data_IF_625753218097
#
_entry.id   IF_625753218097
#
_cell.length_a   1.000
_cell.length_b   1.000
_cell.length_c   1.000
_cell.angle_alpha   90.00
_cell.angle_beta   90.00
_cell.angle_gamma   90.00
#
_symmetry.space_group_name_H-M   'P 1'
#
loop_
_entity.id
_entity.type
_entity.pdbx_description
1 polymer ?
#
# COMPACT_ATOMS: atom_id res chain seq x y z
N UNK A 1 -24.26 -2.85 6.55
CA UNK A 1 -24.49 -2.27 5.03
C UNK A 1 -22.61 -1.64 4.84
N UNK A 2 -22.04 -1.91 4.07
CA UNK A 2 -20.88 -1.57 3.45
C UNK A 2 -20.95 -0.23 2.66
N UNK A 3 -20.32 1.25 3.53
CA UNK A 3 -19.74 2.04 1.97
C UNK A 3 -19.14 1.93 1.75
N UNK A 4 -18.96 1.16 0.35
CA UNK A 4 -18.18 1.13 -0.63
C UNK A 4 -18.07 3.39 -1.09
N UNK A 5 -17.56 3.87 -0.28
CA UNK A 5 -17.63 4.93 -1.13
C UNK A 5 -16.64 4.72 -2.53
N UNK A 6 -17.10 5.76 -3.48
CA UNK A 6 -16.65 5.37 -4.84
C UNK A 6 -15.28 5.46 -4.78
N UNK A 7 -14.40 4.64 -5.30
CA UNK A 7 -12.77 4.68 -5.56
C UNK A 7 -12.99 5.35 -6.80
N UNK A 8 -12.31 6.85 -7.12
CA UNK A 8 -12.53 7.82 -8.14
C UNK A 8 -11.56 6.78 -8.82
N UNK A 9 -12.05 6.47 -10.31
CA UNK A 9 -11.59 5.84 -11.21
C UNK A 9 -10.18 5.90 -11.73
N UNK A 10 -9.20 5.44 -11.02
CA UNK A 10 -7.92 5.37 -11.64
C UNK A 10 -7.53 5.48 -12.85
N UNK A 11 -6.95 5.95 -13.36
CA UNK A 11 -6.46 6.29 -14.68
C UNK A 11 -5.53 5.55 -14.80
N UNK A 12 -5.26 4.56 -14.85
CA UNK A 12 -4.15 3.61 -15.22
C UNK A 12 -3.07 4.10 -16.56
N UNK A 13 -2.21 4.64 -16.48
CA UNK A 13 -0.85 5.13 -17.21
C UNK A 13 -0.37 3.95 -18.22
N UNK A 14 -0.55 3.63 -19.38
CA UNK A 14 -0.10 2.93 -20.45
C UNK A 14 0.93 3.44 -21.53
N UNK A 15 1.80 2.70 -21.40
CA UNK A 15 2.99 3.08 -22.54
C UNK A 15 3.02 2.15 -23.84
N UNK A 16 2.50 2.65 -24.85
CA UNK A 16 2.68 1.96 -25.95
C UNK A 16 4.00 2.07 -26.48
N UNK A 17 4.68 1.11 -27.35
CA UNK A 17 5.80 1.29 -27.90
C UNK A 17 5.85 -0.01 -29.47
N UNK A 18 5.24 1.10 -30.46
CA UNK A 18 5.14 0.65 -31.64
C UNK A 18 6.07 1.45 -32.99
N UNK A 19 6.62 0.70 -33.55
CA UNK A 19 7.20 1.95 -34.52
C UNK A 19 6.56 1.84 -36.07
N UNK A 20 5.34 1.51 -36.11
CA UNK A 20 4.27 1.77 -37.25
C UNK A 20 3.17 2.83 -36.50
N UNK A 21 3.49 3.42 -37.43
CA UNK A 21 2.34 5.13 -36.79
C UNK A 21 1.07 4.27 -36.55
N UNK A 22 0.90 4.17 -37.46
CA UNK A 22 -0.76 3.34 -37.90
C UNK A 22 -1.43 2.29 -36.66
N UNK A 23 -0.50 1.56 -36.54
CA UNK A 23 -1.16 0.69 -35.26
C UNK A 23 -0.78 1.40 -33.71
N UNK A 24 0.33 2.05 -33.60
CA UNK A 24 0.77 3.19 -32.77
C UNK A 24 -0.76 4.07 -32.53
N UNK A 25 -1.45 4.52 -33.75
CA UNK A 25 -2.77 5.38 -33.68
C UNK A 25 -3.45 4.47 -33.02
N UNK A 26 -3.93 3.78 -33.49
CA UNK A 26 -5.22 2.00 -33.29
C UNK A 26 -5.26 2.28 -31.75
N UNK A 27 -3.70 1.86 -31.41
CA UNK A 27 -3.32 1.65 -29.97
C UNK A 27 -3.86 2.36 -28.95
N UNK A 28 -3.07 3.47 -29.11
CA UNK A 28 -3.28 4.67 -28.36
C UNK A 28 -4.95 5.14 -28.33
N UNK A 29 -5.69 5.13 -29.56
CA UNK A 29 -7.11 5.20 -29.41
C UNK A 29 -8.27 4.16 -28.40
N UNK A 30 -7.63 2.94 -28.64
CA UNK A 30 -8.20 1.61 -28.47
C UNK A 30 -8.28 2.14 -26.75
N UNK A 31 -6.96 2.08 -25.89
CA UNK A 31 -6.45 2.51 -24.81
C UNK A 31 -7.57 3.51 -24.01
N UNK A 32 -7.17 4.54 -24.83
CA UNK A 32 -7.55 6.05 -24.43
C UNK A 32 -9.05 5.75 -24.28
N UNK A 33 -10.12 5.27 -25.25
CA UNK A 33 -11.45 5.35 -24.99
C UNK A 33 -11.75 4.11 -23.79
N UNK A 34 -10.93 3.09 -23.45
CA UNK A 34 -11.25 2.45 -22.34
C UNK A 34 -10.55 3.43 -20.94
N UNK A 35 -10.40 4.08 -20.84
CA UNK A 35 -10.33 4.92 -19.73
C UNK A 35 -8.91 4.75 -19.43
N UNK A 36 -7.99 4.77 -20.22
CA UNK A 36 -5.90 4.89 -20.03
C UNK A 36 -5.55 6.12 -20.41
N UNK A 37 -4.67 6.67 -19.08
CA UNK A 37 -3.57 7.33 -19.89
C UNK A 37 -2.78 6.67 -20.49
N UNK A 38 -2.66 7.02 -21.82
CA UNK A 38 -1.41 6.47 -22.83
C UNK A 38 -0.53 7.26 -23.31
N UNK A 39 0.60 6.95 -23.23
CA UNK A 39 1.70 7.47 -23.76
C UNK A 39 2.11 6.42 -24.78
N UNK A 40 3.11 7.30 -26.17
CA UNK A 40 3.46 6.54 -26.80
C UNK A 40 4.95 6.64 -27.40
N UNK A 41 5.38 5.54 -27.91
CA UNK A 41 6.86 5.74 -28.23
C UNK A 41 7.42 4.98 -29.50
N UNK A 42 8.22 5.20 -30.45
CA UNK A 42 8.13 4.60 -31.65
C UNK A 42 9.22 4.09 -32.13
N UNK A 43 10.24 3.62 -30.56
CA UNK A 43 11.57 2.70 -30.62
C UNK A 43 11.48 2.25 -29.10
N UNK A 44 12.45 1.31 -28.53
CA UNK A 44 12.78 0.86 -27.63
C UNK A 44 13.65 2.12 -27.03
N UNK A 45 14.31 2.73 -27.90
CA UNK A 45 15.61 3.67 -27.08
C UNK A 45 14.73 5.11 -26.29
N UNK A 46 13.60 4.95 -27.29
CA UNK A 46 12.60 6.41 -26.95
C UNK A 46 11.56 6.31 -25.60
N UNK A 47 10.97 4.44 -25.79
CA UNK A 47 11.03 4.13 -24.64
C UNK A 47 11.35 4.32 -23.26
N UNK A 48 12.44 3.31 -22.77
CA UNK A 48 13.62 3.90 -22.01
C UNK A 48 13.80 5.14 -21.94
N UNK A 49 14.10 6.08 -22.28
CA UNK A 49 14.19 7.82 -22.13
C UNK A 49 12.56 8.27 -21.21
N UNK A 50 11.86 7.71 -21.85
CA UNK A 50 10.13 8.23 -21.72
C UNK A 50 10.38 7.71 -19.99
N UNK A 51 10.46 6.29 -19.75
CA UNK A 51 10.45 5.67 -18.60
C UNK A 51 11.41 6.76 -17.21
N UNK A 52 11.84 7.17 -17.86
CA UNK A 52 12.82 8.20 -16.39
C UNK A 52 11.97 9.30 -15.78
N UNK A 53 11.24 9.74 -17.03
CA UNK A 53 10.42 11.14 -16.79
C UNK A 53 8.97 10.59 -16.58
N UNK A 54 8.41 10.15 -17.18
CA UNK A 54 6.54 9.72 -16.69
C UNK A 54 6.64 7.98 -16.09
N UNK A 55 6.03 8.10 -14.70
CA UNK A 55 5.62 7.33 -14.31
C UNK A 55 4.34 6.21 -14.98
N UNK A 56 4.38 4.90 -15.24
CA UNK A 56 3.20 4.20 -16.29
C UNK A 56 2.73 2.84 -15.29
N UNK A 57 2.12 2.09 -15.20
CA UNK A 57 1.37 0.93 -14.79
C UNK A 57 1.60 0.00 -15.64
N UNK A 58 1.49 -0.09 -17.12
CA UNK A 58 1.54 -1.22 -17.78
C UNK A 58 2.26 -0.60 -19.39
N UNK A 59 2.97 -1.60 -19.52
CA UNK A 59 3.87 -1.71 -21.07
C UNK A 59 3.78 -2.33 -22.04
N UNK A 60 2.69 -1.99 -23.06
CA UNK A 60 2.08 -2.64 -24.41
C UNK A 60 3.78 -2.50 -25.05
N UNK A 61 4.16 -3.56 -25.77
CA UNK A 61 5.41 -3.25 -26.71
C UNK A 61 5.12 -4.63 -28.23
N UNK A 62 5.42 -3.89 -29.54
CA UNK A 62 5.75 -4.83 -30.61
C UNK A 62 6.96 -5.37 -30.35
N UNK A 63 6.94 -6.58 -30.60
CA UNK A 63 8.34 -7.78 -30.71
C UNK A 63 9.55 -7.21 -31.32
N UNK A 64 9.24 -6.58 -32.89
CA UNK A 64 9.35 -6.31 -34.10
C UNK A 64 9.78 -5.39 -34.55
N UNK A 65 10.53 -4.33 -33.46
CA UNK A 65 10.94 -2.94 -34.29
C UNK A 65 12.15 -2.53 -34.08
N UNK A 66 12.71 -1.21 -35.13
CA UNK A 66 13.73 -1.18 -36.10
C UNK A 66 14.50 -0.70 -34.03
N UNK A 67 16.32 -0.67 -34.55
CA UNK A 67 16.90 -0.15 -33.57
C UNK A 67 17.06 -0.99 -32.75
N UNK A 68 15.86 -1.80 -31.69
CA UNK A 68 15.91 -2.09 -30.36
C UNK A 68 14.42 -3.25 -30.49
N UNK A 69 14.55 -4.50 -30.38
CA UNK A 69 13.56 -5.01 -30.35
C UNK A 69 13.00 -5.11 -28.79
N UNK A 70 11.52 -5.65 -29.07
CA UNK A 70 10.71 -5.37 -27.73
C UNK A 70 11.78 -6.90 -26.57
N UNK A 71 12.03 -7.53 -26.75
CA UNK A 71 12.50 -8.69 -25.97
C UNK A 71 13.96 -7.81 -25.43
N UNK A 72 14.87 -7.37 -26.27
CA UNK A 72 16.21 -6.38 -25.44
C UNK A 72 15.19 -5.22 -24.86
N UNK A 73 14.86 -4.52 -25.21
CA UNK A 73 14.00 -3.62 -24.07
C UNK A 73 13.24 -4.09 -23.24
N UNK A 74 12.72 -5.29 -23.00
CA UNK A 74 11.90 -5.90 -21.36
C UNK A 74 13.27 -6.16 -20.64
N UNK A 75 15.19 -7.08 -20.98
CA UNK A 75 15.90 -7.34 -20.42
C UNK A 75 16.59 -6.09 -19.72
N UNK A 76 16.37 -5.11 -20.64
CA UNK A 76 16.68 -3.60 -19.61
C UNK A 76 16.38 -3.62 -18.67
N UNK A 77 14.94 -3.54 -18.97
CA UNK A 77 13.68 -2.80 -17.82
C UNK A 77 14.17 -3.50 -16.73
N UNK A 78 14.44 -4.94 -16.60
CA UNK A 78 14.19 -6.43 -15.71
C UNK A 78 15.62 -6.17 -14.83
N UNK A 79 16.40 -4.98 -15.56
CA UNK A 79 18.12 -4.93 -15.02
C UNK A 79 17.71 -3.55 -13.64
N UNK A 80 16.52 -2.89 -14.55
CA UNK A 80 16.67 -1.63 -13.70
C UNK A 80 15.53 -1.76 -12.09
N UNK A 81 15.88 -1.36 -10.80
CA UNK A 81 15.41 -2.03 -9.50
C UNK A 81 13.56 -1.37 -9.16
N UNK A 82 13.84 -0.05 -10.48
CA UNK A 82 12.05 0.14 -10.11
C UNK A 82 11.09 -0.09 -11.47
N UNK A 83 11.95 -0.32 -12.82
CA UNK A 83 11.07 -0.55 -13.75
C UNK A 83 10.84 -2.00 -14.08
N UNK A 84 11.23 -2.56 -13.30
CA UNK A 84 11.21 -4.55 -13.33
C UNK A 84 9.73 -5.01 -13.07
N UNK A 85 9.15 -4.27 -11.79
CA UNK A 85 7.68 -5.04 -11.35
C UNK A 85 7.07 -4.01 -12.29
N UNK A 86 7.12 -3.15 -13.41
CA UNK A 86 6.11 -2.80 -14.14
C UNK A 86 5.57 -3.78 -15.13
N UNK A 87 4.42 -4.19 -15.51
CA UNK A 87 3.68 -5.59 -16.39
C UNK A 87 4.11 -5.05 -17.73
N UNK A 88 4.21 -6.02 -18.59
CA UNK A 88 4.21 -5.59 -19.83
C UNK A 88 3.76 -6.82 -20.58
N UNK A 89 3.20 -5.95 -21.66
CA UNK A 89 2.81 -7.22 -22.94
C UNK A 89 3.47 -7.08 -23.99
N UNK A 90 3.36 -7.66 -24.65
CA UNK A 90 4.32 -8.49 -25.93
C UNK A 90 3.25 -8.43 -27.40
N UNK A 91 3.38 -7.64 -28.36
CA UNK A 91 2.77 -7.52 -29.21
C UNK A 91 3.62 -8.32 -30.42
N UNK A 92 2.78 -9.72 -30.68
CA UNK A 92 3.64 -9.79 -31.91
C UNK A 92 3.36 -10.72 -33.21
N UNK A 93 3.73 -10.68 -34.08
CA UNK A 93 3.00 -11.03 -35.78
C UNK A 93 3.10 -12.77 -35.02
N UNK A 94 2.17 -13.30 -35.67
CA UNK A 94 1.85 -14.88 -36.08
C UNK A 94 3.23 -16.18 -36.17
N UNK A 95 4.05 -15.91 -35.01
CA UNK A 95 5.46 -16.37 -35.07
C UNK A 95 6.02 -18.06 -34.73
N UNK A 96 6.83 -18.70 -34.70
CA UNK A 96 7.53 -19.45 -34.46
C UNK A 96 7.08 -20.16 -33.20
N UNK A 97 7.29 -21.45 -33.06
CA UNK A 97 7.27 -21.87 -31.78
C UNK A 97 8.63 -21.05 -30.94
N UNK A 98 9.48 -20.89 -31.29
CA UNK A 98 10.68 -19.92 -30.70
C UNK A 98 10.41 -18.62 -30.35
N UNK A 99 9.61 -18.44 -30.91
CA UNK A 99 9.33 -16.73 -30.27
C UNK A 99 8.61 -16.79 -29.29
N UNK A 100 7.54 -17.91 -28.74
CA UNK A 100 6.68 -18.14 -28.10
C UNK A 100 7.58 -18.65 -26.75
N UNK A 101 8.72 -19.57 -26.71
CA UNK A 101 9.44 -20.00 -25.89
C UNK A 101 10.71 -19.01 -25.48
N UNK A 102 11.22 -18.12 -26.28
CA UNK A 102 11.84 -17.08 -25.89
C UNK A 102 10.61 -16.04 -24.96
N UNK A 103 9.68 -15.91 -25.39
CA UNK A 103 9.05 -14.84 -25.20
C UNK A 103 8.53 -15.26 -23.10
N UNK A 104 8.37 -16.53 -23.11
CA UNK A 104 8.11 -17.68 -21.52
C UNK A 104 9.22 -17.32 -21.13
N UNK A 105 10.73 -17.00 -21.32
CA UNK A 105 11.66 -16.95 -20.52
C UNK A 105 11.79 -15.46 -20.40
N UNK A 106 11.32 -14.40 -21.02
CA UNK A 106 11.90 -13.04 -20.82
C UNK A 106 10.57 -12.13 -19.50
N UNK A 107 9.82 -13.48 -18.88
CA UNK A 107 8.92 -12.83 -17.26
C UNK A 107 7.89 -11.78 -18.39
N UNK A 108 7.66 -11.94 -19.37
CA UNK A 108 6.31 -10.94 -19.75
C UNK A 108 4.78 -11.55 -19.10
N UNK A 109 3.69 -10.62 -18.54
CA UNK A 109 2.68 -10.67 -17.93
C UNK A 109 1.62 -11.46 -19.34
N UNK A 110 1.64 -11.20 -20.44
CA UNK A 110 0.71 -11.27 -21.79
C UNK A 110 1.64 -11.28 -22.56
N UNK A 111 1.00 -12.05 -23.93
CA UNK A 111 1.47 -12.16 -25.39
C UNK A 111 0.45 -11.88 -26.11
N UNK A 112 -0.09 -10.92 -27.02
CA UNK A 112 -0.76 -10.78 -27.91
C UNK A 112 -0.59 -10.97 -29.19
N UNK A 113 -1.19 -11.29 -29.86
CA UNK A 113 -0.86 -12.24 -31.71
C UNK A 113 -1.31 -10.80 -32.21
N UNK A 114 -0.49 -10.35 -33.16
CA UNK A 114 -1.32 -9.67 -34.40
C UNK A 114 -1.80 -10.54 -35.66
N UNK A 115 -3.16 -10.18 -36.34
CA UNK A 115 -4.12 -9.06 -35.55
C UNK A 115 -4.37 -9.30 -34.56
N UNK A 116 -4.57 -8.49 -33.77
CA UNK A 116 -5.49 -8.77 -32.49
C UNK A 116 -6.95 -7.91 -32.75
N UNK A 117 -8.13 -8.76 -31.86
CA UNK A 117 -8.89 -7.68 -31.36
C UNK A 117 -8.55 -6.39 -30.30
N UNK A 118 -9.04 -5.33 -30.42
CA UNK A 118 -8.73 -4.34 -30.20
C UNK A 118 -9.55 -4.31 -28.21
N UNK A 119 -10.70 -5.35 -28.44
CA UNK A 119 -11.54 -5.35 -27.17
C UNK A 119 -11.09 -6.58 -26.40
N UNK A 120 -10.29 -7.53 -27.01
CA UNK A 120 -9.50 -8.78 -26.06
C UNK A 120 -8.48 -7.71 -25.87
N UNK A 121 -7.93 -7.06 -26.58
CA UNK A 121 -6.01 -6.32 -26.03
C UNK A 121 -6.83 -5.97 -24.48
N UNK A 122 -8.13 -5.25 -24.54
CA UNK A 122 -8.17 -3.99 -23.33
C UNK A 122 -8.95 -4.96 -22.47
N UNK A 123 -9.45 -6.19 -22.67
CA UNK A 123 -9.84 -7.17 -21.64
C UNK A 123 -8.48 -7.52 -21.28
N UNK A 124 -7.61 -8.22 -21.76
CA UNK A 124 -6.33 -8.89 -21.26
C UNK A 124 -5.81 -8.20 -20.02
N UNK A 125 -5.17 -6.41 -20.81
CA UNK A 125 -4.80 -5.98 -20.06
C UNK A 125 -6.02 -5.45 -18.73
N UNK A 126 -6.94 -5.10 -18.54
CA UNK A 126 -7.83 -5.23 -17.55
C UNK A 126 -7.68 -6.11 -16.25
N UNK A 127 -7.21 -7.40 -17.17
CA UNK A 127 -7.14 -8.85 -15.98
C UNK A 127 -5.85 -8.60 -15.53
N UNK A 128 -4.97 -7.81 -16.11
CA UNK A 128 -3.50 -7.77 -15.92
C UNK A 128 -3.29 -7.02 -14.56
N UNK A 129 -4.30 -5.62 -14.87
CA UNK A 129 -4.21 -4.75 -13.62
C UNK A 129 -4.66 -4.94 -12.53
N UNK A 130 -5.82 -5.73 -13.06
CA UNK A 130 -7.02 -6.25 -11.34
C UNK A 130 -6.28 -7.13 -10.86
N UNK A 131 -5.46 -8.10 -11.20
CA UNK A 131 -4.41 -9.11 -10.93
C UNK A 131 -4.06 -8.55 -10.05
N UNK A 132 -2.76 -7.88 -10.56
CA UNK A 132 -1.72 -6.72 -9.67
C UNK A 132 -2.51 -5.87 -8.45
N UNK A 133 -3.92 -5.33 -9.04
CA UNK A 133 -4.53 -4.52 -7.26
C UNK A 133 -4.49 -5.65 -6.68
N UNK A 134 -5.14 -6.64 -6.68
CA UNK A 134 -5.39 -7.76 -5.59
C UNK A 134 -4.33 -8.45 -4.93
N UNK A 135 -3.57 -8.19 -5.94
CA UNK A 135 -1.59 -8.82 -5.32
C UNK A 135 -0.90 -7.73 -4.57
N UNK A 136 -1.57 -6.81 -4.76
CA UNK A 136 -1.08 -5.48 -4.02
C UNK A 136 -1.97 -5.40 -2.87
N UNK A 137 -2.82 -5.33 -2.87
CA UNK A 137 -4.07 -5.54 -2.11
C UNK A 137 -3.64 -6.56 -0.41
N UNK A 138 -3.22 -7.40 -1.20
CA UNK A 138 -3.21 -8.73 0.09
C UNK A 138 -1.84 -8.25 0.46
N UNK A 139 -1.04 -8.24 -0.65
CA UNK A 139 0.41 -7.75 -0.30
C UNK A 139 0.69 -6.84 0.49
N UNK A 140 -0.81 -5.76 0.86
CA UNK A 140 -0.21 -4.66 1.44
C UNK A 140 -1.53 -4.62 3.06
N UNK A 141 -2.04 -5.39 2.87
CA UNK A 141 -3.24 -5.38 4.11
C UNK A 141 -2.60 -6.77 4.86
N UNK A 142 -3.57 -6.67 6.21
CA UNK A 142 -3.24 -7.72 7.21
C UNK A 142 -4.23 -8.77 6.91
N UNK A 143 -4.12 -9.48 6.85
CA UNK A 143 -5.06 -10.44 6.74
C UNK A 143 -6.26 -10.93 7.20
N UNK A 144 -6.27 -10.77 8.84
CA UNK A 144 -7.07 -10.95 9.77
C UNK A 144 -7.73 -9.25 10.06
N UNK A 145 -7.04 -8.31 10.20
CA UNK A 145 -7.50 -7.01 10.42
C UNK A 145 -8.43 -6.60 9.20
N UNK A 146 -7.82 -6.26 7.97
CA UNK A 146 -8.03 -5.50 6.70
C UNK A 146 -7.11 -4.65 7.29
N UNK A 147 -6.47 -3.70 7.99
CA UNK A 147 -5.92 -2.57 8.41
C UNK A 147 -4.38 -3.23 7.20
N UNK A 148 -3.69 -1.71 7.24
CA UNK A 148 -2.24 -1.87 6.75
C UNK A 148 -1.30 -3.00 7.22
N UNK A 149 -1.07 -3.94 6.45
CA UNK A 149 0.10 -4.54 7.22
C UNK A 149 1.45 -3.53 7.47
N UNK A 150 2.63 -4.11 8.40
CA UNK A 150 3.45 -3.77 8.80
C UNK A 150 4.31 -2.47 7.53
N UNK A 151 4.96 -3.55 6.73
CA UNK A 151 5.25 -3.29 5.39
C UNK A 151 5.05 -1.81 4.45
N UNK A 152 3.54 -2.14 4.80
CA UNK A 152 2.79 -0.96 4.03
C UNK A 152 2.53 0.32 4.96
N UNK A 153 2.49 -0.04 6.09
CA UNK A 153 2.40 1.04 6.95
C UNK A 153 3.62 1.98 7.24
N UNK A 154 4.88 1.61 7.53
CA UNK A 154 5.91 1.84 7.53
C UNK A 154 6.65 2.64 6.18
N UNK A 155 6.02 2.33 5.08
CA UNK A 155 6.25 2.51 4.28
C UNK A 155 5.56 4.27 3.85
N UNK A 156 4.10 4.27 4.36
CA UNK A 156 3.09 5.11 4.05
C UNK A 156 3.48 6.41 4.69
N UNK A 157 3.91 5.96 6.33
CA UNK A 157 4.40 6.90 7.42
C UNK A 157 5.36 7.37 6.52
N UNK A 158 6.29 6.61 6.38
CA UNK A 158 7.65 7.44 5.78
C UNK A 158 7.45 8.67 4.75
N UNK A 159 6.76 7.96 3.84
CA UNK A 159 5.90 9.37 2.50
C UNK A 159 5.55 10.61 3.49
N UNK A 160 4.87 10.08 4.96
CA UNK A 160 4.41 11.58 5.22
C UNK A 160 5.74 12.27 5.56
N UNK A 161 6.15 11.94 6.43
CA UNK A 161 7.60 12.11 7.08
C UNK A 161 8.40 12.89 6.16
N UNK A 162 8.76 12.50 4.78
CA UNK A 162 9.42 12.98 3.84
C UNK A 162 8.80 14.30 3.54
N UNK A 163 7.50 14.36 3.32
CA UNK A 163 6.82 15.60 3.29
C UNK A 163 6.68 16.44 4.46
N UNK A 164 6.31 16.33 5.42
CA UNK A 164 6.86 17.06 6.84
C UNK A 164 8.49 18.33 6.57
N UNK A 165 9.35 17.14 6.06
CA UNK A 165 10.94 17.89 5.75
C UNK A 165 10.73 18.63 4.47
N UNK A 166 9.80 18.89 3.93
CA UNK A 166 9.79 19.62 2.54
C UNK A 166 8.91 21.12 2.95
N UNK A 167 7.61 20.36 4.01
CA UNK A 167 6.69 22.02 4.28
C UNK A 167 6.44 21.66 5.58
N UNK A 168 7.05 22.69 6.25
CA UNK A 168 6.55 22.79 7.80
C UNK A 168 5.21 22.44 8.27
N UNK A 169 4.96 21.37 8.90
CA UNK A 169 4.12 20.80 9.50
C UNK A 169 4.27 19.69 10.81
N UNK A 170 3.53 18.95 10.91
CA UNK A 170 3.54 18.13 12.11
C UNK A 170 2.69 16.99 11.79
N UNK A 171 3.17 15.74 12.94
CA UNK A 171 1.78 14.82 12.94
C UNK A 171 1.96 13.98 14.25
N UNK A 172 1.18 13.39 14.51
CA UNK A 172 1.21 12.38 15.63
C UNK A 172 1.42 10.86 15.19
N UNK A 173 2.42 9.86 15.93
CA UNK A 173 2.50 8.73 15.64
C UNK A 173 2.38 7.82 16.69
N UNK A 174 1.02 6.99 17.09
CA UNK A 174 0.61 6.42 18.30
C UNK A 174 1.31 4.80 17.78
N UNK A 175 1.38 4.37 18.97
CA UNK A 175 2.09 2.99 19.18
C UNK A 175 1.04 2.42 20.62
N UNK A 176 0.28 1.22 19.79
CA UNK A 176 -0.60 0.66 21.13
C UNK A 176 -0.66 -0.99 20.94
N UNK A 177 -1.24 -1.37 22.18
CA UNK A 177 -1.17 -2.87 22.03
C UNK A 177 -2.16 -2.98 23.35
N UNK A 178 -2.67 -4.17 22.85
CA UNK A 178 -4.17 -5.04 23.55
C UNK A 178 -3.63 -4.85 24.94
N UNK A 179 -4.20 -4.61 25.96
CA UNK A 179 -3.85 -4.71 27.40
C UNK A 179 -4.86 -6.06 27.95
N UNK A 180 -3.69 -7.29 28.33
CA UNK A 180 -3.88 -8.48 28.84
C UNK A 180 -4.16 -9.44 27.69
N UNK A 181 -3.83 -9.02 26.10
CA UNK A 181 -4.45 -9.91 25.58
C UNK A 181 -3.51 -11.94 25.50
N UNK A 182 -2.65 -11.91 26.00
CA UNK A 182 -2.10 -13.16 26.06
C UNK A 182 -3.20 -14.07 26.66
N UNK A 183 -3.47 -13.13 28.35
CA UNK A 183 -4.83 -13.72 29.19
C UNK A 183 -6.30 -13.88 28.45
N UNK A 184 -6.72 -13.12 27.33
CA UNK A 184 -7.51 -13.86 26.65
C UNK A 184 -7.32 -15.20 25.55
N UNK A 185 -6.05 -15.30 25.10
CA UNK A 185 -6.05 -16.26 24.12
C UNK A 185 -5.87 -17.63 25.27
N UNK A 186 -5.06 -17.23 26.31
CA UNK A 186 -5.07 -18.39 27.35
C UNK A 186 -6.33 -18.93 27.79
N UNK A 187 -7.32 -17.82 28.18
CA UNK A 187 -8.41 -18.57 28.63
C UNK A 187 -9.62 -18.45 27.76
N UNK A 188 -9.90 -18.22 26.85
CA UNK A 188 -10.68 -17.91 25.82
C UNK A 188 -10.45 -18.87 24.20
N UNK A 189 -8.80 -19.13 23.92
CA UNK A 189 -8.75 -19.24 22.86
C UNK A 189 -8.36 -18.87 21.84
N UNK A 190 -7.26 -18.98 21.03
CA UNK A 190 -6.99 -18.22 19.93
C UNK A 190 -8.29 -17.17 18.97
N UNK A 191 -9.54 -18.56 18.73
CA UNK A 191 -10.24 -17.36 18.47
C UNK A 191 -11.26 -16.44 18.84
N UNK A 192 -11.22 -16.40 20.43
CA UNK A 192 -11.22 -15.61 20.92
C UNK A 192 -10.40 -13.72 21.06
N UNK A 193 -8.95 -14.09 20.68
CA UNK A 193 -8.30 -12.88 20.74
C UNK A 193 -8.08 -12.48 19.16
N UNK A 194 -8.06 -13.31 18.00
CA UNK A 194 -8.84 -12.48 16.81
C UNK A 194 -10.11 -12.18 16.40
N UNK A 195 -10.93 -12.21 17.55
CA UNK A 195 -12.15 -11.44 17.64
C UNK A 195 -11.71 -10.35 18.61
N UNK A 196 -11.39 -10.32 19.28
CA UNK A 196 -10.52 -8.82 20.05
C UNK A 196 -9.75 -8.12 19.26
N UNK A 197 -9.02 -8.58 18.47
CA UNK A 197 -8.32 -7.82 17.02
C UNK A 197 -9.04 -7.29 15.85
N UNK A 198 -10.36 -7.88 15.50
CA UNK A 198 -10.83 -7.52 14.32
C UNK A 198 -11.71 -6.17 15.39
N UNK A 199 -12.10 -6.08 16.50
CA UNK A 199 -13.14 -5.26 17.12
C UNK A 199 -11.78 -3.81 17.29
N UNK A 200 -10.91 -4.50 17.74
CA UNK A 200 -9.87 -3.24 17.76
C UNK A 200 -9.64 -2.34 16.30
N UNK A 201 -9.84 -3.36 15.14
CA UNK A 201 -9.45 -2.90 14.10
C UNK A 201 -10.57 -1.96 13.20
N UNK A 202 -11.78 -2.24 13.87
CA UNK A 202 -13.48 -2.14 13.72
C UNK A 202 -12.91 -0.39 14.43
N UNK A 203 -12.70 -0.41 15.84
CA UNK A 203 -12.99 0.62 16.55
C UNK A 203 -11.67 1.72 16.77
N UNK A 204 -10.56 1.52 15.83
CA UNK A 204 -9.15 2.44 15.14
C UNK A 204 -10.05 2.63 13.40
N UNK A 205 -10.91 2.35 13.15
CA UNK A 205 -11.54 2.88 11.74
C UNK A 205 -12.48 3.06 11.69
N UNK A 206 -13.39 3.67 12.90
CA UNK A 206 -14.82 4.28 12.25
C UNK A 206 -14.96 5.18 11.98
N UNK A 207 -13.97 6.70 12.69
CA UNK A 207 -13.87 7.93 12.90
C UNK A 207 -12.33 8.33 12.48
N UNK A 208 -11.94 7.92 11.48
CA UNK A 208 -10.64 8.20 10.88
C UNK A 208 -10.78 9.28 9.63
N UNK A 209 -10.10 9.52 9.06
CA UNK A 209 -9.84 10.56 7.72
C UNK A 209 -9.32 10.13 6.78
N UNK A 210 -9.55 9.96 5.58
CA UNK A 210 -8.68 9.13 4.48
C UNK A 210 -7.12 9.52 4.55
N UNK A 211 -7.00 10.87 5.23
CA UNK A 211 -5.66 10.64 5.10
C UNK A 211 -4.90 10.15 6.63
N UNK A 212 -5.54 9.48 7.49
CA UNK A 212 -4.72 8.99 8.70
C UNK A 212 -4.53 7.33 8.00
N UNK A 213 -3.38 7.31 8.93
CA UNK A 213 -2.53 5.81 8.26
C UNK A 213 -2.92 5.17 9.56
N UNK A 214 -3.49 3.71 9.29
CA UNK A 214 -3.80 2.66 10.50
C UNK A 214 -3.30 1.38 10.22
N UNK A 215 -1.97 0.95 10.55
CA UNK A 215 -1.91 -0.90 10.27
C UNK A 215 -1.48 -1.58 11.93
N UNK A 216 -1.71 -2.85 10.92
CA UNK A 216 -1.12 -3.63 12.28
C UNK A 216 0.35 -3.67 12.28
N UNK A 217 0.63 -3.60 13.64
CA UNK A 217 2.48 -3.78 13.44
C UNK A 217 3.32 -5.06 13.53
N UNK A 218 2.51 -5.62 14.61
CA UNK A 218 2.91 -7.32 15.21
C UNK A 218 1.70 -7.80 15.88
N UNK A 219 1.88 -8.66 16.63
CA UNK A 219 0.65 -10.17 17.13
C UNK A 219 -0.25 -8.94 17.69
N UNK A 220 -0.57 -8.29 18.20
CA UNK A 220 -1.35 -7.31 19.17
C UNK A 220 -1.15 -5.87 19.25
N UNK A 221 -0.11 -5.77 18.55
CA UNK A 221 0.32 -4.38 18.18
C UNK A 221 -0.26 -3.66 17.00
N UNK A 222 -0.29 -1.88 17.23
CA UNK A 222 -0.72 -1.51 16.16
C UNK A 222 -0.12 0.08 16.44
N UNK A 223 -0.08 0.74 15.06
CA UNK A 223 0.26 1.73 14.82
C UNK A 223 -0.65 2.97 14.01
N UNK A 224 -0.77 3.88 14.48
CA UNK A 224 -1.13 4.56 13.96
C UNK A 224 -0.59 6.01 13.79
N UNK A 225 -1.14 6.92 11.81
CA UNK A 225 -0.35 7.68 12.24
C UNK A 225 -1.34 8.76 11.70
N UNK A 226 -1.48 10.39 12.23
CA UNK A 226 -2.46 11.33 11.81
C UNK A 226 -1.44 12.86 11.48
N UNK A 227 -1.41 12.52 9.96
CA UNK A 227 -1.17 13.84 9.47
C UNK A 227 -1.58 15.23 10.11
N UNK A 228 -1.12 16.68 9.81
CA UNK A 228 -1.35 17.38 10.66
C UNK A 228 -2.11 17.67 12.30
N UNK A 229 -1.78 16.63 12.79
CA UNK A 229 -2.38 16.52 14.01
C UNK A 229 -1.25 16.74 15.32
N UNK A 230 -1.34 17.55 16.03
CA UNK A 230 -0.41 17.54 17.30
C UNK A 230 -0.77 16.72 18.40
N UNK A 231 0.79 16.31 19.21
CA UNK A 231 -0.02 15.05 20.18
C UNK A 231 -1.07 15.47 20.90
N UNK A 232 -1.30 16.74 21.15
CA UNK A 232 -2.57 16.86 22.15
C UNK A 232 -3.98 16.14 21.36
N UNK A 233 -4.08 16.66 20.45
CA UNK A 233 -5.33 16.53 20.07
C UNK A 233 -5.11 14.82 19.56
N UNK A 234 -4.25 14.05 18.96
CA UNK A 234 -3.87 12.48 18.76
C UNK A 234 -4.21 11.99 20.34
N UNK A 235 -3.71 12.74 21.37
CA UNK A 235 -4.03 11.78 22.54
C UNK A 235 -5.53 11.41 22.46
N UNK A 236 -6.03 12.61 22.40
CA UNK A 236 -7.76 12.50 22.96
C UNK A 236 -8.47 12.01 21.44
N UNK A 237 -8.19 11.60 19.98
CA UNK A 237 -8.71 10.87 19.07
C UNK A 237 -8.21 9.30 19.64
N UNK A 238 -7.39 8.86 20.02
CA UNK A 238 -6.79 7.68 21.02
C UNK A 238 -7.74 7.23 21.40
N UNK A 239 -8.21 8.48 22.48
CA UNK A 239 -8.95 8.09 24.07
C UNK A 239 -10.46 7.52 23.14
N UNK A 240 -10.69 8.25 22.38
CA UNK A 240 -11.95 8.11 22.26
C UNK A 240 -12.35 6.40 21.36
N UNK A 241 -11.00 6.19 20.38
CA UNK A 241 -11.08 5.08 19.93
C UNK A 241 -10.72 3.59 21.22
N UNK A 242 -10.10 4.22 22.46
CA UNK A 242 -10.40 3.16 23.28
C UNK A 242 -11.76 3.08 23.83
N UNK A 243 -12.73 4.32 23.97
CA UNK A 243 -13.69 4.05 24.73
C UNK A 243 -14.87 3.31 24.13
N UNK A 244 -14.40 3.03 22.38
CA UNK A 244 -15.42 2.69 21.37
C UNK A 244 -14.88 1.08 21.36
N UNK A 245 -13.51 0.85 21.30
CA UNK A 245 -13.16 -0.81 21.76
C UNK A 245 -13.80 -1.49 22.76
N UNK A 246 -13.78 -0.73 23.81
CA UNK A 246 -14.33 -1.19 25.31
C UNK A 246 -15.90 -1.25 24.69
N UNK A 247 -16.21 -1.03 24.20
CA UNK A 247 -17.68 -0.82 23.51
C UNK A 247 -18.38 -1.68 22.92
N UNK A 248 -17.43 -2.27 22.28
CA UNK A 248 -17.14 -3.40 21.37
C UNK A 248 -17.24 -4.67 21.85
N UNK A 249 -16.05 -4.94 22.69
CA UNK A 249 -15.52 -5.75 23.36
C UNK A 249 -16.32 -6.12 24.36
N UNK A 250 -17.30 -5.58 25.01
CA UNK A 250 -18.12 -5.59 26.45
C UNK A 250 -18.88 -7.29 26.28
N UNK A 251 -19.72 -7.44 25.40
CA UNK A 251 -20.60 -8.34 25.16
C UNK A 251 -19.84 -9.58 24.82
N UNK A 252 -18.65 -9.78 24.42
CA UNK A 252 -18.40 -11.04 23.42
C UNK A 252 -17.04 -11.75 23.87
N UNK A 253 -16.10 -11.07 25.03
CA UNK A 253 -15.14 -11.33 26.17
C UNK A 253 -15.26 -11.38 27.47
N UNK A 254 -16.47 -11.79 27.81
CA UNK A 254 -16.28 -11.61 29.70
C UNK A 254 -16.04 -10.11 29.91
N UNK A 255 -15.93 -8.95 29.48
CA UNK A 255 -15.55 -8.33 30.22
C UNK A 255 -15.49 -6.77 29.08
N UNK A 256 -15.09 -5.85 29.21
CA UNK A 256 -14.62 -4.89 28.28
C UNK A 256 -13.31 -4.52 28.30
N UNK A 257 -12.31 -4.97 26.60
CA UNK A 257 -11.01 -5.05 26.78
C UNK A 257 -10.64 -3.92 26.75
N UNK A 258 -9.47 -3.23 26.63
CA UNK A 258 -8.35 -2.00 26.48
C UNK A 258 -7.72 -2.25 26.05
N UNK A 259 -6.89 -1.10 25.57
CA UNK A 259 -5.51 -0.76 25.08
C UNK A 259 -4.05 0.13 25.68
N UNK A 260 -3.36 0.10 25.84
CA UNK A 260 -2.44 1.27 26.38
C UNK A 260 -1.89 1.81 25.23
N UNK A 261 -1.68 3.00 24.80
CA UNK A 261 -1.16 3.54 23.59
C UNK A 261 -0.05 5.00 24.36
N UNK A 262 0.79 4.70 23.03
CA UNK A 262 1.85 5.99 23.47
C UNK A 262 1.79 7.07 22.05
N UNK A 263 2.06 8.37 21.96
CA UNK A 263 1.84 9.27 21.55
C UNK A 263 3.17 9.94 21.41
N UNK A 264 3.73 10.14 20.04
CA UNK A 264 4.99 11.14 19.40
C UNK A 264 4.49 11.73 18.47
N UNK A 265 5.56 13.48 18.25
CA UNK A 265 4.85 14.09 17.50
C UNK A 265 5.97 14.23 16.85
N UNK A 266 5.88 13.98 15.88
CA UNK A 266 6.87 14.72 14.39
C UNK A 266 6.89 16.22 14.17
N UNK A 267 7.66 17.09 13.96
CA UNK A 267 9.05 16.85 13.97
C UNK A 267 9.59 16.64 15.32
N UNK A 268 8.84 17.54 16.04
CA UNK A 268 9.55 17.48 17.51
C UNK A 268 10.18 16.66 18.46
N UNK A 269 9.67 15.49 18.01
CA UNK A 269 10.12 14.13 19.00
C UNK A 269 11.00 13.06 17.58
N UNK A 270 10.48 13.10 16.85
CA UNK A 270 11.85 12.23 15.76
C UNK A 270 11.21 12.76 14.32
N UNK A 271 12.22 12.68 13.56
CA UNK A 271 12.09 12.82 12.28
C UNK A 271 11.87 11.85 10.87
N UNK A 272 11.78 10.70 11.95
CA UNK A 272 12.20 9.33 11.32
C UNK A 272 11.04 8.54 11.72
N UNK A 273 10.86 7.37 11.27
CA UNK A 273 9.84 6.48 11.29
C UNK A 273 9.99 5.59 12.42
N UNK A 274 11.27 5.50 12.63
CA UNK A 274 11.82 4.43 13.87
C UNK A 274 12.35 5.15 15.10
N UNK A 275 12.68 6.43 15.36
CA UNK A 275 12.81 7.26 15.92
C UNK A 275 11.32 7.73 16.67
N UNK A 276 10.09 7.73 15.92
CA UNK A 276 8.79 8.28 16.31
C UNK A 276 8.52 6.54 16.68
N UNK A 277 8.33 5.81 16.42
CA UNK A 277 8.11 4.63 17.17
C UNK A 277 8.71 4.25 18.20
N UNK A 278 10.07 4.11 18.17
CA UNK A 278 10.38 3.64 19.74
C UNK A 278 10.03 5.04 20.51
N UNK A 279 9.83 6.51 20.87
CA UNK A 279 9.29 7.17 21.71
C UNK A 279 7.62 6.71 21.73
N UNK A 280 6.98 6.51 20.90
CA UNK A 280 5.96 6.05 21.00
C UNK A 280 5.52 4.84 21.93
N UNK A 281 6.32 3.80 21.81
CA UNK A 281 6.70 2.26 22.52
C UNK A 281 6.96 2.79 23.96
N UNK A 282 7.85 3.82 24.14
CA UNK A 282 8.51 4.19 25.93
C UNK A 282 7.17 4.92 26.34
N UNK A 283 6.29 5.24 25.61
CA UNK A 283 5.52 6.33 26.45
C UNK A 283 4.22 5.38 26.81
N UNK A 284 4.00 4.03 25.34
CA UNK A 284 2.75 3.00 26.06
C UNK A 284 3.04 2.10 26.89
N UNK A 285 4.76 1.76 27.31
CA UNK A 285 4.91 1.02 28.21
C UNK A 285 4.83 2.24 29.70
N UNK A 286 5.37 2.98 29.33
CA UNK A 286 4.83 3.86 30.47
C UNK A 286 3.38 3.86 31.05
N UNK A 287 2.59 4.04 30.08
CA UNK A 287 0.63 4.02 30.63
C UNK A 287 0.70 2.53 30.69
N UNK A 288 1.07 1.27 30.04
CA UNK A 288 1.35 -0.01 30.77
C UNK A 288 1.23 -0.42 32.46
N UNK A 289 2.70 0.59 32.86
CA UNK A 289 3.43 0.29 34.19
C UNK A 289 2.37 1.13 35.08
N UNK A 290 1.52 2.04 34.69
CA UNK A 290 0.99 3.12 34.99
C UNK A 290 -0.63 2.76 35.36
N UNK A 291 -0.91 1.34 35.11
CA UNK A 291 -2.14 1.00 35.31
C UNK A 291 -3.25 0.57 34.12
N UNK A 292 -2.31 0.81 32.33
CA UNK A 292 -2.61 0.03 31.48
C UNK A 292 -3.97 1.00 31.35
N UNK A 293 -4.96 0.81 30.34
CA UNK A 293 -5.99 1.52 29.98
C UNK A 293 -5.76 3.34 29.67
N UNK A 294 -4.56 3.88 29.15
CA UNK A 294 -4.86 5.15 29.21
C UNK A 294 -3.93 5.13 27.70
N UNK A 295 -3.71 6.67 27.09
CA UNK A 295 -2.96 6.92 26.38
C UNK A 295 -2.44 8.16 26.75
N UNK A 296 -0.81 7.99 26.42
CA UNK A 296 0.03 9.11 27.29
C UNK A 296 0.90 9.76 25.98
N UNK A 297 1.24 11.12 26.13
CA UNK A 297 1.97 11.68 25.02
C UNK A 297 3.73 11.34 25.63
N UNK A 298 4.64 11.09 24.66
CA UNK A 298 5.92 11.17 25.30
C UNK A 298 6.47 12.51 25.68
N UNK A 299 7.41 11.99 27.02
CA UNK A 299 8.27 13.18 27.45
C UNK A 299 9.96 12.29 27.65
N UNK A 300 10.74 13.26 27.24
CA UNK A 300 12.38 13.12 27.40
C UNK A 300 12.87 12.11 28.69
N UNK A 301 11.41 12.33 29.49
CA UNK A 301 12.07 11.45 30.93
C UNK A 301 11.72 10.35 31.27
N UNK A 302 11.09 9.39 30.30
CA UNK A 302 10.48 8.37 30.08
C UNK A 302 11.55 7.49 29.73
N UNK A 303 11.10 6.40 30.53
CA UNK A 303 12.48 5.31 30.60
C UNK A 303 12.54 4.11 28.97
N UNK A 304 13.41 3.48 28.61
CA UNK A 304 13.34 2.71 27.51
C UNK A 304 12.26 1.48 27.53
N UNK A 305 12.15 1.04 27.18
CA UNK A 305 11.69 -0.54 27.25
C UNK A 305 12.60 -1.60 27.06
N UNK A 306 12.93 -2.14 28.43
CA UNK A 306 14.16 -2.62 28.77
C UNK A 306 13.92 -4.40 28.70
#
# INVERSE_FOLDING_TARGET
>A
MSTDLPDEPRHYAVLVVEDDPHTAELLSYTLSSAGFQVFTAASGPEALRKLEIVMVDLIVSDVMMRDMDGFVMRERILQDGVLRDIPFVFLTAKGTSEDQIRGLSTGADEYVTKPFDPQVLVARINAIMRRRENFSRVARLDTLTGLLNRQTLERDVQRELARIKRYPSHGSLVFLDIDGFKQVNDQFGHAAGDRALLHLASALTKDIRSVDIVGRYGGEEFVLYFPETPEPVGVRIVERMMAMFRNLSKNELNGPLTFSAGVAEAPRDGADFATLVEKADQAMYTAKRQGKAQVIGWRPDMVPRT
#
